data_IF_065033225124
#
_entry.id   IF_065033225124
#
_cell.length_a   1.000
_cell.length_b   1.000
_cell.length_c   1.000
_cell.angle_alpha   90.00
_cell.angle_beta   90.00
_cell.angle_gamma   90.00
#
_symmetry.space_group_name_H-M   'P 1'
#
loop_
_entity.id
_entity.type
_entity.pdbx_description
1 polymer ?
#
# COMPACT_ATOMS: atom_id res chain seq x y z
N UNK A 1 -0.82 -10.67 -7.83
CA UNK A 1 -0.91 -9.43 -7.12
C UNK A 1 -1.37 -9.66 -5.69
N UNK A 2 -1.82 -8.72 -4.95
CA UNK A 2 -1.30 -8.71 -3.37
C UNK A 2 -2.79 -8.29 -2.83
N UNK A 3 -3.58 -9.11 -2.38
CA UNK A 3 -4.65 -8.47 -1.42
C UNK A 3 -4.47 -7.91 0.21
N UNK A 4 -4.86 -6.81 0.38
CA UNK A 4 -4.88 -6.62 2.11
C UNK A 4 -6.40 -6.61 2.47
N UNK A 5 -6.57 -8.01 3.49
CA UNK A 5 -7.92 -7.72 4.28
C UNK A 5 -7.50 -7.45 5.67
N UNK A 6 -8.25 -6.14 6.15
CA UNK A 6 -8.67 -5.86 8.01
C UNK A 6 -9.94 -7.30 8.10
N UNK A 7 -9.36 -8.05 9.12
CA UNK A 7 -10.16 -8.66 10.03
C UNK A 7 -10.51 -8.26 11.06
N UNK A 8 -11.65 -8.08 11.58
CA UNK A 8 -12.55 -7.86 12.86
C UNK A 8 -12.85 -8.79 13.80
N UNK A 9 -12.62 -9.68 14.35
CA UNK A 9 -12.94 -10.93 15.12
C UNK A 9 -13.02 -10.73 16.46
N UNK A 10 -14.27 -11.21 16.91
CA UNK A 10 -14.55 -11.32 18.43
C UNK A 10 -13.62 -11.60 19.45
N UNK A 11 -13.69 -11.98 20.56
CA UNK A 11 -12.86 -12.74 21.67
C UNK A 11 -13.45 -14.65 21.16
N UNK A 12 -12.30 -15.19 21.01
CA UNK A 12 -11.93 -16.51 20.64
C UNK A 12 -11.31 -17.09 21.87
N UNK A 13 -11.91 -18.25 21.75
CA UNK A 13 -11.27 -19.34 22.74
C UNK A 13 -9.48 -19.75 22.49
N UNK A 14 -8.68 -19.69 23.71
CA UNK A 14 -7.40 -20.14 23.23
C UNK A 14 -7.25 -20.94 22.38
N UNK A 15 -6.13 -21.11 21.49
CA UNK A 15 -5.34 -21.72 20.85
C UNK A 15 -5.54 -21.05 18.79
N UNK A 16 -5.55 -22.38 18.26
CA UNK A 16 -5.36 -22.35 17.43
C UNK A 16 -6.87 -22.57 16.74
N UNK A 17 -7.29 -21.54 15.84
CA UNK A 17 -8.89 -21.41 15.30
C UNK A 17 -8.96 -21.01 13.65
N UNK A 18 -9.59 -21.64 13.16
CA UNK A 18 -9.91 -21.30 11.74
C UNK A 18 -11.09 -19.90 11.80
N UNK A 19 -10.40 -19.02 11.43
CA UNK A 19 -11.35 -17.36 11.82
C UNK A 19 -11.64 -17.29 10.34
N UNK A 20 -11.28 -17.53 9.03
CA UNK A 20 -12.16 -17.35 7.89
C UNK A 20 -11.77 -18.44 6.72
N UNK A 21 -12.68 -18.75 5.63
CA UNK A 21 -12.41 -19.67 4.79
C UNK A 21 -12.44 -18.58 3.04
N UNK A 22 -11.41 -18.23 2.81
CA UNK A 22 -11.27 -17.43 1.30
C UNK A 22 -11.00 -18.59 -0.02
N UNK A 23 -11.83 -17.81 -0.62
CA UNK A 23 -11.79 -18.34 -2.27
C UNK A 23 -11.73 -17.34 -3.16
N UNK A 24 -11.00 -17.80 -4.85
CA UNK A 24 -11.18 -16.67 -5.25
C UNK A 24 -12.11 -17.17 -6.84
N UNK A 25 -13.03 -16.62 -7.04
CA UNK A 25 -13.60 -16.04 -8.24
C UNK A 25 -12.78 -15.64 -9.16
N UNK A 26 -12.79 -16.01 -10.60
CA UNK A 26 -11.83 -15.86 -11.53
C UNK A 26 -12.49 -15.97 -13.01
N UNK A 27 -12.06 -15.09 -13.74
CA UNK A 27 -12.41 -15.79 -15.26
C UNK A 27 -11.14 -15.76 -16.31
N UNK A 28 -11.11 -16.61 -16.81
CA UNK A 28 -10.03 -16.82 -17.72
C UNK A 28 -10.13 -16.84 -19.18
N UNK A 29 -9.67 -15.71 -19.53
CA UNK A 29 -9.63 -15.54 -21.64
C UNK A 29 -9.04 -16.50 -22.24
N UNK A 30 -7.91 -17.31 -21.67
CA UNK A 30 -6.97 -17.56 -22.54
C UNK A 30 -7.45 -18.95 -22.76
N UNK A 31 -8.45 -19.47 -22.01
CA UNK A 31 -9.05 -20.82 -21.92
C UNK A 31 -10.74 -21.21 -22.30
N UNK A 32 -11.14 -19.31 -22.32
CA UNK A 32 -12.61 -18.88 -22.63
C UNK A 32 -14.01 -19.52 -21.18
N UNK A 33 -13.07 -19.37 -20.38
CA UNK A 33 -14.00 -19.95 -19.59
C UNK A 33 -14.21 -18.57 -18.29
N UNK A 34 -15.10 -18.74 -17.62
CA UNK A 34 -15.81 -17.70 -16.79
C UNK A 34 -16.00 -18.29 -15.40
N UNK A 35 -15.96 -17.57 -14.48
CA UNK A 35 -16.65 -18.03 -12.85
C UNK A 35 -15.92 -19.63 -12.47
N UNK A 36 -14.92 -19.20 -12.99
CA UNK A 36 -13.56 -20.52 -12.45
C UNK A 36 -13.65 -19.75 -10.53
N UNK A 37 -13.08 -21.50 -9.86
CA UNK A 37 -12.70 -21.14 -8.70
C UNK A 37 -11.36 -21.86 -8.05
N UNK A 38 -10.80 -20.82 -6.97
CA UNK A 38 -9.90 -21.49 -6.44
C UNK A 38 -9.80 -22.71 -5.51
N UNK A 39 -8.93 -23.45 -5.29
CA UNK A 39 -9.26 -23.99 -3.35
C UNK A 39 -9.62 -23.47 -3.11
N UNK A 40 -9.97 -23.57 -1.97
CA UNK A 40 -10.70 -23.14 -0.54
C UNK A 40 -9.50 -22.87 0.87
N UNK A 41 -8.69 -22.00 0.82
CA UNK A 41 -7.93 -21.47 1.60
C UNK A 41 -8.18 -21.31 3.06
N UNK A 42 -8.11 -21.88 4.48
CA UNK A 42 -8.39 -21.85 5.61
C UNK A 42 -7.48 -20.47 6.36
N UNK A 43 -7.97 -19.48 6.98
CA UNK A 43 -7.25 -18.40 7.63
C UNK A 43 -7.19 -18.97 8.81
N UNK A 44 -6.38 -18.77 9.74
CA UNK A 44 -6.00 -19.24 10.85
C UNK A 44 -5.44 -18.47 12.23
N UNK A 45 -6.06 -18.32 13.06
CA UNK A 45 -5.37 -17.64 14.02
C UNK A 45 -5.37 -18.34 15.11
N UNK A 46 -3.96 -17.90 15.96
CA UNK A 46 -3.45 -18.68 17.33
C UNK A 46 -3.93 -17.53 18.44
N UNK A 47 -5.42 -17.79 19.28
CA UNK A 47 -5.77 -16.93 19.99
C UNK A 47 -4.77 -17.49 21.34
N UNK A 48 -4.23 -16.27 22.32
CA UNK A 48 -3.13 -16.50 23.33
C UNK A 48 -3.85 -15.41 23.93
N UNK A 49 -3.53 -15.91 25.72
CA UNK A 49 -4.10 -14.44 26.39
C UNK A 49 -3.23 -13.21 26.52
N UNK A 50 -1.73 -13.50 26.17
CA UNK A 50 -0.90 -12.60 26.33
C UNK A 50 -0.37 -11.96 25.12
N UNK A 51 -1.02 -11.21 24.29
CA UNK A 51 -0.56 -10.87 23.06
C UNK A 51 0.33 -9.93 23.02
N UNK A 52 1.65 -10.98 22.20
CA UNK A 52 2.41 -9.96 21.76
C UNK A 52 2.40 -9.67 20.18
N UNK A 53 2.24 -8.81 19.51
CA UNK A 53 2.51 -8.06 18.28
C UNK A 53 3.63 -8.43 17.64
N UNK A 54 3.33 -9.19 16.44
CA UNK A 54 4.53 -10.40 15.96
C UNK A 54 4.50 -9.65 14.18
N UNK A 55 5.28 -8.65 13.87
CA UNK A 55 4.71 -7.82 12.86
C UNK A 55 5.16 -9.12 11.41
N UNK A 56 4.16 -9.09 10.75
CA UNK A 56 4.90 -10.01 9.29
C UNK A 56 5.45 -9.02 8.70
N UNK A 57 6.65 -9.39 8.07
CA UNK A 57 7.56 -8.34 6.80
C UNK A 57 7.24 -8.00 5.48
N UNK A 58 6.29 -9.11 5.31
CA UNK A 58 5.50 -9.01 4.10
C UNK A 58 4.39 -8.16 3.99
N UNK A 59 3.61 -8.33 5.23
CA UNK A 59 2.46 -7.72 5.29
C UNK A 59 2.63 -6.27 5.79
N UNK A 60 4.00 -5.86 6.38
CA UNK A 60 4.90 -4.63 6.49
C UNK A 60 4.44 -3.85 5.30
N UNK A 61 5.98 -4.59 4.30
CA UNK A 61 6.00 -4.07 3.21
C UNK A 61 5.03 -3.98 1.71
N UNK A 62 3.54 -5.15 2.53
CA UNK A 62 2.44 -4.25 1.39
C UNK A 62 1.58 -3.16 1.78
N UNK A 63 1.47 -3.06 3.24
CA UNK A 63 1.06 -1.68 4.30
C UNK A 63 1.48 -0.40 3.74
N UNK A 64 3.26 -0.22 3.78
CA UNK A 64 3.43 0.72 3.27
C UNK A 64 3.39 1.14 2.07
N UNK A 65 3.67 -0.33 1.00
CA UNK A 65 2.79 -0.05 -0.20
C UNK A 65 1.88 0.74 -0.59
N UNK A 66 0.41 0.40 0.13
CA UNK A 66 -0.34 0.78 0.18
C UNK A 66 -0.33 2.67 0.29
N UNK A 67 0.13 2.57 1.80
CA UNK A 67 0.41 3.86 2.43
C UNK A 67 1.06 4.86 1.54
N UNK A 68 2.03 4.62 0.56
CA UNK A 68 2.30 5.65 -0.29
C UNK A 68 2.19 6.00 -1.30
N UNK A 69 1.34 5.01 -1.84
CA UNK A 69 0.11 5.41 -2.71
C UNK A 69 -0.94 6.15 -2.24
N UNK A 70 -1.67 6.31 -1.55
CA UNK A 70 -2.61 6.93 -0.99
C UNK A 70 -2.13 8.12 -0.54
N UNK A 71 -0.82 8.63 0.22
CA UNK A 71 -0.16 9.41 0.73
C UNK A 71 -0.23 10.26 -0.95
N UNK A 72 0.55 9.69 -1.70
CA UNK A 72 0.99 10.27 -2.97
C UNK A 72 -0.55 11.00 -3.71
N UNK A 73 -1.92 9.64 -3.92
CA UNK A 73 -3.25 10.27 -4.63
C UNK A 73 -3.88 11.92 -3.42
N UNK A 74 -3.23 11.49 -2.04
CA UNK A 74 -3.95 12.59 -1.30
C UNK A 74 -3.19 13.70 -1.85
N UNK A 75 -2.27 13.95 -2.01
CA UNK A 75 -1.19 15.13 -2.57
C UNK A 75 -1.89 15.46 -4.31
N UNK A 76 -2.04 14.39 -4.84
CA UNK A 76 -2.25 15.09 -6.11
C UNK A 76 -3.73 16.09 -5.86
N UNK A 77 -4.86 15.26 -5.40
CA UNK A 77 -5.98 15.58 -4.49
C UNK A 77 -5.88 17.09 -4.57
N UNK A 78 -5.45 17.12 -3.17
CA UNK A 78 -4.87 18.55 -2.57
C UNK A 78 -4.18 19.35 -3.70
N UNK A 79 -3.32 19.27 -4.03
CA UNK A 79 -2.93 20.40 -5.52
C UNK A 79 -4.09 20.68 -6.40
N UNK A 80 -4.76 19.55 -6.61
CA UNK A 80 -5.93 20.18 -7.61
C UNK A 80 -7.29 21.29 -6.81
N UNK A 81 -7.24 20.63 -5.18
CA UNK A 81 -7.93 21.98 -5.08
C UNK A 81 -7.22 23.57 -4.46
N UNK A 82 -5.93 23.22 -4.89
CA UNK A 82 -5.17 24.21 -4.47
C UNK A 82 -4.32 24.13 -3.29
N UNK A 83 -4.44 23.45 -2.55
CA UNK A 83 -4.17 23.62 -1.38
C UNK A 83 -1.93 22.93 -1.62
N UNK A 84 -1.60 23.95 -1.90
CA UNK A 84 -0.29 23.23 -2.42
C UNK A 84 1.15 22.86 -1.27
N UNK A 85 0.33 23.29 0.09
CA UNK A 85 1.00 23.48 1.41
C UNK A 85 0.34 21.56 1.64
N UNK A 86 -0.34 21.31 2.15
CA UNK A 86 -1.03 20.12 2.43
C UNK A 86 -1.22 18.85 1.32
N UNK A 87 -0.59 19.57 0.03
CA UNK A 87 0.00 18.52 -1.11
C UNK A 87 1.55 18.47 -0.47
N UNK A 88 2.62 19.30 -0.62
CA UNK A 88 3.48 19.23 -0.39
C UNK A 88 3.79 18.09 0.82
N UNK A 89 2.91 18.13 1.79
CA UNK A 89 3.37 17.40 3.70
C UNK A 89 2.70 16.18 3.23
N UNK A 90 1.82 15.39 2.07
CA UNK A 90 1.64 14.62 1.86
C UNK A 90 2.48 13.75 1.34
N UNK A 91 3.32 14.90 0.64
CA UNK A 91 4.51 14.02 -0.44
C UNK A 91 5.61 13.90 0.74
N UNK A 92 6.23 14.67 1.48
CA UNK A 92 7.32 14.51 2.22
C UNK A 92 6.54 12.97 2.70
N UNK A 93 5.51 13.04 3.16
CA UNK A 93 5.09 11.55 4.10
C UNK A 93 5.33 10.10 3.32
N UNK A 94 4.72 10.54 2.04
CA UNK A 94 5.76 9.64 1.02
C UNK A 94 6.50 9.36 1.04
N UNK A 95 7.22 10.05 0.92
CA UNK A 95 8.88 9.86 1.05
C UNK A 95 9.34 9.49 1.83
N UNK A 96 9.02 9.16 3.25
CA UNK A 96 9.26 8.55 4.06
C UNK A 96 8.99 7.32 4.24
N UNK A 97 7.68 6.94 4.01
CA UNK A 97 7.32 5.68 3.59
C UNK A 97 8.19 5.32 2.82
N UNK A 98 8.54 5.58 1.51
CA UNK A 98 9.64 4.91 0.62
C UNK A 98 10.77 4.65 1.47
N UNK A 99 11.46 5.70 1.97
CA UNK A 99 12.96 5.27 2.87
C UNK A 99 11.78 4.17 3.76
N UNK A 100 10.75 4.16 4.46
CA UNK A 100 10.75 2.77 5.15
C UNK A 100 10.93 1.81 4.72
N UNK A 101 10.66 1.47 3.23
CA UNK A 101 10.25 0.61 2.75
C UNK A 101 12.17 0.22 2.10
N UNK A 102 12.85 0.86 2.13
CA UNK A 102 14.18 1.25 1.47
C UNK A 102 14.08 1.62 -0.07
N UNK A 103 12.83 2.04 -0.73
CA UNK A 103 12.73 2.15 -1.98
C UNK A 103 13.76 4.11 -2.03
N UNK A 104 14.57 4.05 -2.01
CA UNK A 104 15.35 5.75 -2.29
C UNK A 104 15.26 6.28 -3.00
N UNK A 105 14.95 5.43 -4.62
CA UNK A 105 14.92 6.29 -5.76
C UNK A 105 13.28 6.87 -5.66
N UNK A 106 11.78 6.20 -5.33
CA UNK A 106 10.77 6.73 -4.91
C UNK A 106 10.75 8.41 -3.89
N UNK A 107 11.60 8.23 -2.90
CA UNK A 107 11.92 8.87 -1.82
C UNK A 107 12.52 10.23 -2.34
N UNK A 108 13.28 10.23 -3.17
CA UNK A 108 14.07 11.40 -3.64
C UNK A 108 12.99 12.20 -4.92
N UNK A 109 12.23 11.47 -5.95
CA UNK A 109 11.53 11.97 -6.37
C UNK A 109 10.20 12.58 -5.57
N UNK A 110 9.87 11.87 -4.68
CA UNK A 110 8.45 12.40 -3.68
C UNK A 110 8.79 13.32 -3.09
N UNK A 111 10.47 13.63 -2.24
CA UNK A 111 10.67 14.67 -2.00
C UNK A 111 11.41 15.67 -2.34
N UNK A 112 11.50 15.89 -3.83
CA UNK A 112 12.25 16.46 -4.49
C UNK A 112 10.95 17.56 -4.77
N UNK A 113 9.70 16.28 -5.20
CA UNK A 113 8.12 17.17 -5.70
C UNK A 113 7.78 17.91 -4.32
N UNK A 114 7.89 17.62 -3.17
CA UNK A 114 7.27 18.56 -2.02
C UNK A 114 8.40 19.56 -1.81
N UNK A 115 9.67 19.54 -1.75
CA UNK A 115 10.66 20.58 -1.39
C UNK A 115 9.80 22.03 -2.94
N UNK A 116 9.71 21.38 -3.90
CA UNK A 116 8.97 22.34 -5.03
C UNK A 116 7.81 23.61 -4.54
N UNK A 117 7.32 22.57 -4.19
CA UNK A 117 5.60 22.62 -3.97
C UNK A 117 5.82 24.23 -2.45
N UNK A 118 7.04 23.46 -1.53
CA UNK A 118 7.41 24.68 -0.40
C UNK A 118 7.83 25.55 -0.92
N UNK A 119 8.81 25.72 -1.71
CA UNK A 119 9.16 27.07 -2.43
C UNK A 119 8.37 28.10 -3.22
N UNK A 120 7.28 27.38 -3.01
CA UNK A 120 6.09 28.23 -4.00
C UNK A 120 5.96 28.08 -5.56
N UNK A 121 6.68 26.84 -5.62
CA UNK A 121 7.24 25.99 -7.41
C UNK A 121 5.67 25.83 -8.06
N UNK A 122 5.47 25.13 -8.74
CA UNK A 122 4.25 24.24 -9.33
C UNK A 122 5.26 23.26 -10.00
N UNK A 123 4.54 21.91 -9.66
CA UNK A 123 4.72 20.89 -10.39
C UNK A 123 4.43 21.05 -11.99
N UNK A 124 5.64 20.66 -13.07
CA UNK A 124 5.15 20.20 -13.91
C UNK A 124 4.40 18.77 -14.44
N UNK A 125 3.80 18.71 -15.56
CA UNK A 125 3.07 17.41 -16.23
C UNK A 125 3.94 16.98 -16.02
N UNK A 126 5.17 16.83 -16.01
CA UNK A 126 6.16 15.86 -16.06
C UNK A 126 6.65 15.29 -15.20
N UNK A 127 6.80 15.97 -13.86
CA UNK A 127 6.71 15.48 -12.41
C UNK A 127 5.96 15.02 -11.91
N UNK A 128 4.39 15.83 -12.28
CA UNK A 128 3.42 14.87 -11.92
C UNK A 128 2.93 13.13 -12.27
N UNK A 129 3.73 13.16 -13.28
CA UNK A 129 3.95 11.75 -13.83
C UNK A 129 4.77 11.02 -13.33
N UNK A 130 6.40 11.58 -12.79
CA UNK A 130 7.18 10.98 -12.16
C UNK A 130 6.48 10.46 -10.57
N UNK A 131 5.66 11.44 -10.49
CA UNK A 131 4.80 11.14 -8.56
C UNK A 131 4.19 9.84 -9.11
N UNK A 132 3.24 9.73 -10.11
CA UNK A 132 2.52 8.69 -10.03
C UNK A 132 2.86 7.44 -10.32
N UNK A 133 4.22 7.85 -10.58
CA UNK A 133 4.75 6.39 -11.69
C UNK A 133 5.34 5.44 -10.43
N UNK A 134 6.51 6.26 -9.41
CA UNK A 134 6.81 5.61 -8.25
C UNK A 134 5.81 5.52 -6.61
N UNK A 135 4.67 6.16 -7.27
CA UNK A 135 3.84 5.84 -6.05
C UNK A 135 3.44 4.16 -6.31
N UNK A 136 3.20 3.90 -7.37
CA UNK A 136 2.75 2.84 -7.84
C UNK A 136 3.89 1.91 -7.63
N UNK A 137 5.03 1.52 -7.75
CA UNK A 137 6.18 0.37 -8.11
C UNK A 137 6.62 0.25 -6.48
N UNK A 138 6.94 -0.50 -6.52
CA UNK A 138 7.36 -1.24 -4.98
C UNK A 138 8.49 -1.90 -5.48
N UNK A 139 9.81 -1.75 -4.46
CA UNK A 139 10.70 -2.24 -4.77
C UNK A 139 10.76 -3.39 -5.10
N UNK A 140 10.87 -3.85 -6.58
CA UNK A 140 11.37 -5.22 -7.01
C UNK A 140 12.39 -6.25 -5.94
N UNK A 141 12.12 -6.72 -4.94
CA UNK A 141 12.68 -7.76 -4.44
C UNK A 141 14.31 -8.09 -5.77
N UNK A 142 15.02 -8.00 -5.06
CA UNK A 142 16.41 -8.79 -5.69
C UNK A 142 16.19 -10.46 -5.43
N UNK A 143 15.62 -10.88 -6.71
CA UNK A 143 15.84 -12.18 -6.44
C UNK A 143 16.62 -13.05 -5.42
#
# INVERSE_FOLDING_TARGET
RVVLANLYIGQMPEGKQTIARLQIRYDDPGIDRTGLVSEVIPVEANFVPNYQPVLNPQVQKSILALAKYRQTKLAETKLQQGDRVGAATMLQTAAKTALQMGDKSAATVLQTSATRLQEGQELSESDRKKTRIVSKTVLQSDT
#
